data_IF_850706744459
#
_entry.id   IF_850706744459
#
_cell.length_a   1.000
_cell.length_b   1.000
_cell.length_c   1.000
_cell.angle_alpha   90.00
_cell.angle_beta   90.00
_cell.angle_gamma   90.00
#
_symmetry.space_group_name_H-M   'P 1'
#
loop_
_entity.id
_entity.type
_entity.pdbx_description
1 polymer ?
#
# COMPACT_ATOMS: atom_id res chain seq x y z
N UNK A 1 -24.18 8.09 13.99
CA UNK A 1 -22.90 8.08 13.17
C UNK A 1 -22.34 7.89 11.88
N UNK A 2 -22.11 8.00 10.80
CA UNK A 2 -21.26 7.65 9.30
C UNK A 2 -19.98 7.92 9.52
N UNK A 3 -19.39 6.87 8.61
CA UNK A 3 -18.27 7.13 7.89
C UNK A 3 -18.18 7.53 6.37
N UNK A 4 -17.85 8.64 6.26
CA UNK A 4 -17.89 9.09 4.86
C UNK A 4 -16.28 8.51 4.31
N UNK A 5 -15.48 7.63 4.77
CA UNK A 5 -14.15 6.98 3.80
C UNK A 5 -14.83 6.10 2.97
N UNK A 6 -13.86 5.58 2.14
CA UNK A 6 -14.79 4.32 1.40
C UNK A 6 -13.99 3.10 2.04
N UNK A 7 -15.10 2.12 1.77
CA UNK A 7 -14.89 0.88 1.91
C UNK A 7 -13.93 0.11 2.88
N UNK A 8 -12.59 0.38 1.97
CA UNK A 8 -11.08 0.21 1.73
C UNK A 8 -10.48 0.69 3.14
N UNK A 9 -10.95 1.72 3.54
CA UNK A 9 -10.47 2.46 4.77
C UNK A 9 -11.50 2.19 5.84
N UNK A 10 -12.57 2.20 5.92
CA UNK A 10 -13.47 1.46 7.39
C UNK A 10 -13.15 0.06 7.47
N UNK A 11 -12.70 -0.62 6.50
CA UNK A 11 -13.05 -1.93 6.36
C UNK A 11 -11.43 -2.50 7.78
N UNK A 12 -10.70 -2.18 7.71
CA UNK A 12 -9.61 -1.78 9.10
C UNK A 12 -9.80 -1.03 10.38
N UNK A 13 -10.53 -0.63 10.21
CA UNK A 13 -10.75 0.45 11.61
C UNK A 13 -12.18 1.30 10.97
N UNK A 14 -13.01 1.68 12.51
CA UNK A 14 -14.09 2.74 11.99
C UNK A 14 -14.77 2.93 13.71
N UNK A 15 -15.49 4.13 13.98
CA UNK A 15 -16.59 3.89 15.25
C UNK A 15 -17.41 3.07 15.64
N UNK A 16 -17.54 2.29 16.55
CA UNK A 16 -18.11 1.30 17.05
C UNK A 16 -19.59 1.97 16.77
N UNK A 17 -20.20 0.79 15.87
CA UNK A 17 -21.63 1.38 15.58
C UNK A 17 -22.00 2.28 14.70
N UNK A 18 -20.87 2.81 13.95
CA UNK A 18 -20.90 4.48 12.57
C UNK A 18 -21.79 2.89 11.83
N UNK A 19 -22.48 4.01 10.56
CA UNK A 19 -22.66 2.95 9.16
C UNK A 19 -21.65 3.41 8.48
N UNK A 20 -21.36 2.24 7.91
CA UNK A 20 -19.89 2.28 7.04
C UNK A 20 -20.70 2.26 5.63
N UNK A 21 -20.99 3.11 4.45
CA UNK A 21 -21.23 2.61 3.28
C UNK A 21 -20.09 1.75 2.17
N UNK A 22 -20.79 0.94 1.57
CA UNK A 22 -20.14 -0.19 1.08
C UNK A 22 -19.71 0.62 -0.57
N UNK A 23 -18.71 1.82 -0.51
CA UNK A 23 -18.54 2.66 -1.81
C UNK A 23 -16.95 2.57 -2.06
N UNK A 24 -16.79 2.99 -2.93
CA UNK A 24 -15.31 2.72 -3.69
C UNK A 24 -15.33 4.69 -3.96
N UNK A 25 -15.84 4.93 -3.68
CA UNK A 25 -15.84 6.77 -4.06
C UNK A 25 -16.78 7.39 -2.73
N UNK A 26 -16.23 8.14 -2.47
CA UNK A 26 -16.85 9.19 -1.40
C UNK A 26 -18.18 9.96 -2.09
N UNK A 27 -18.18 10.15 -3.29
CA UNK A 27 -19.42 10.69 -3.82
C UNK A 27 -20.89 9.42 -4.28
N UNK A 28 -20.08 8.11 -4.20
CA UNK A 28 -21.29 7.53 -4.03
C UNK A 28 -21.99 7.24 -2.82
N UNK A 29 -21.45 7.71 -1.67
CA UNK A 29 -22.05 7.68 -0.32
C UNK A 29 -23.04 8.41 0.00
N UNK A 30 -23.02 9.57 -0.51
CA UNK A 30 -24.19 10.98 -0.47
C UNK A 30 -25.26 10.04 -0.97
N UNK A 31 -25.62 10.14 -1.58
CA UNK A 31 -26.96 9.35 -2.25
C UNK A 31 -27.36 7.93 -1.48
N UNK A 32 -26.29 7.26 -1.23
CA UNK A 32 -26.97 6.23 -0.27
C UNK A 32 -27.41 6.04 0.71
N UNK A 33 -26.23 7.24 1.90
CA UNK A 33 -26.77 8.04 3.08
C UNK A 33 -28.07 8.54 3.14
N UNK A 34 -28.22 10.00 2.27
CA UNK A 34 -29.52 10.07 2.00
C UNK A 34 -30.54 9.20 2.23
N UNK A 35 -30.71 8.49 1.22
CA UNK A 35 -31.86 7.77 1.04
C UNK A 35 -31.97 6.89 2.17
N UNK A 36 -31.10 5.94 3.05
CA UNK A 36 -31.14 5.45 3.91
C UNK A 36 -31.24 6.33 5.49
N UNK A 37 -31.23 7.13 5.50
CA UNK A 37 -31.20 8.66 6.65
C UNK A 37 -32.46 9.20 6.23
N UNK A 38 -33.01 9.06 5.19
CA UNK A 38 -34.25 9.92 4.94
C UNK A 38 -35.35 10.45 5.73
N UNK A 39 -35.46 9.23 6.71
CA UNK A 39 -36.80 9.36 7.78
C UNK A 39 -36.42 10.28 9.21
N UNK A 40 -35.13 10.46 8.82
CA UNK A 40 -34.65 10.94 10.24
C UNK A 40 -34.02 12.53 10.52
N UNK A 41 -34.44 13.18 9.00
CA UNK A 41 -33.91 14.64 8.93
C UNK A 41 -34.46 15.31 9.84
N UNK A 42 -35.72 15.41 10.61
CA UNK A 42 -35.80 16.21 11.68
C UNK A 42 -35.37 16.18 12.74
N UNK A 43 -35.09 14.65 13.19
CA UNK A 43 -35.30 14.38 14.91
C UNK A 43 -33.72 13.55 15.42
N UNK A 44 -33.49 13.24 14.38
CA UNK A 44 -32.07 12.83 14.81
C UNK A 44 -31.13 13.74 14.48
N UNK A 45 -29.35 13.41 14.74
CA UNK A 45 -28.25 14.01 14.90
C UNK A 45 -27.38 13.38 13.98
N UNK A 46 -27.13 13.43 12.74
CA UNK A 46 -25.87 13.23 11.39
C UNK A 46 -24.71 13.81 11.84
N UNK A 47 -23.97 13.01 12.84
CA UNK A 47 -22.66 12.76 12.81
C UNK A 47 -21.89 12.01 11.92
N UNK A 48 -20.83 12.69 11.55
CA UNK A 48 -19.68 12.67 10.50
C UNK A 48 -18.62 12.43 10.98
N UNK A 49 -17.48 11.68 10.22
CA UNK A 49 -16.35 11.60 10.44
C UNK A 49 -15.89 11.15 9.25
N UNK A 50 -14.33 11.49 8.91
CA UNK A 50 -13.44 10.69 8.09
C UNK A 50 -12.38 10.79 8.81
N UNK A 51 -11.03 10.84 7.88
CA UNK A 51 -9.59 10.80 8.18
C UNK A 51 -9.14 11.99 8.63
N UNK A 52 -9.39 13.02 8.33
CA UNK A 52 -8.78 14.73 8.26
C UNK A 52 -10.30 15.83 8.25
N UNK A 53 -11.36 15.44 8.08
CA UNK A 53 -12.22 16.45 8.20
C UNK A 53 -12.99 16.88 6.61
N UNK A 54 -11.57 16.78 5.67
CA UNK A 54 -12.12 17.51 4.26
C UNK A 54 -13.25 16.75 3.89
N UNK A 55 -13.78 15.49 3.57
CA UNK A 55 -14.81 14.87 3.06
C UNK A 55 -16.14 15.26 4.00
N UNK A 56 -15.73 15.56 5.00
CA UNK A 56 -17.08 16.04 5.85
C UNK A 56 -17.91 16.88 5.47
N UNK A 57 -16.78 17.90 5.27
CA UNK A 57 -17.24 19.59 5.25
C UNK A 57 -18.26 19.90 3.96
N UNK A 58 -17.45 19.05 2.63
CA UNK A 58 -18.73 18.57 1.58
C UNK A 58 -19.87 17.86 1.92
N UNK A 59 -19.95 16.73 2.44
CA UNK A 59 -21.03 15.90 3.06
C UNK A 59 -21.89 17.17 3.80
N UNK A 60 -21.36 17.52 4.72
CA UNK A 60 -22.43 18.54 5.79
C UNK A 60 -23.21 19.55 4.83
N UNK A 61 -22.94 20.45 3.91
CA UNK A 61 -23.39 21.36 3.10
C UNK A 61 -24.00 20.65 1.85
N UNK A 62 -23.65 19.34 1.69
CA UNK A 62 -24.72 18.33 0.80
C UNK A 62 -26.14 17.93 2.23
N UNK A 63 -25.93 17.61 2.83
CA UNK A 63 -27.16 17.39 4.19
C UNK A 63 -27.78 18.34 4.23
N UNK A 64 -26.94 19.42 4.55
CA UNK A 64 -27.67 20.62 5.07
C UNK A 64 -28.31 20.92 3.71
N UNK A 65 -28.14 20.67 2.50
CA UNK A 65 -29.21 21.07 1.61
C UNK A 65 -30.27 20.29 1.42
N UNK A 66 -30.32 18.77 1.33
CA UNK A 66 -31.28 17.82 1.02
C UNK A 66 -32.10 17.82 2.76
N UNK A 67 -32.19 19.07 3.60
CA UNK A 67 -33.12 19.46 4.41
C UNK A 67 -32.87 18.37 5.60
N UNK A 68 -31.53 17.73 6.28
CA UNK A 68 -31.26 17.56 7.90
C UNK A 68 -31.00 18.44 8.34
N UNK A 69 -31.88 18.96 9.52
CA UNK A 69 -31.51 20.21 10.56
C UNK A 69 -30.16 19.81 11.82
N UNK A 70 -30.04 18.47 11.72
CA UNK A 70 -29.08 18.64 12.76
C UNK A 70 -27.62 17.11 12.41
N UNK A 71 -26.76 18.63 11.93
CA UNK A 71 -25.62 18.20 11.02
C UNK A 71 -24.23 18.47 11.19
N UNK A 72 -23.44 17.25 12.24
CA UNK A 72 -22.41 17.46 13.10
C UNK A 72 -21.46 16.85 12.21
N UNK A 73 -20.06 17.09 12.98
CA UNK A 73 -18.61 16.46 12.27
C UNK A 73 -17.98 16.78 13.18
N UNK A 74 -17.06 15.48 12.71
CA UNK A 74 -15.40 15.37 13.63
C UNK A 74 -14.71 16.18 13.29
N UNK A 75 -14.56 17.10 14.09
CA UNK A 75 -13.47 18.70 14.15
C UNK A 75 -11.96 17.67 13.98
N UNK A 76 -11.24 17.81 12.83
CA UNK A 76 -9.71 17.18 12.16
C UNK A 76 -9.96 15.86 11.88
N UNK A 77 -11.40 15.29 12.30
CA UNK A 77 -11.30 14.04 11.18
C UNK A 77 -11.06 12.91 12.43
N UNK A 78 -10.57 11.43 12.26
CA UNK A 78 -10.18 10.03 12.74
C UNK A 78 -8.35 10.94 13.24
N UNK A 79 -7.66 11.73 12.58
CA UNK A 79 -6.53 12.36 13.01
C UNK A 79 -6.21 12.83 14.25
N UNK A 80 -7.03 14.16 14.32
CA UNK A 80 -7.01 14.51 15.62
C UNK A 80 -7.65 14.12 16.85
N UNK A 81 -8.92 13.15 16.59
CA UNK A 81 -9.70 12.66 17.73
C UNK A 81 -8.70 11.81 18.14
N UNK A 82 -8.09 10.78 17.25
CA UNK A 82 -6.46 9.85 18.06
C UNK A 82 -5.45 10.68 18.80
N UNK A 83 -5.14 11.67 17.92
CA UNK A 83 -4.44 12.87 18.74
C UNK A 83 -4.97 13.18 20.28
N UNK A 84 -6.25 13.39 20.66
CA UNK A 84 -6.42 14.19 21.82
C UNK A 84 -6.68 12.89 23.00
N UNK A 85 -7.02 11.30 22.01
CA UNK A 85 -7.20 10.13 23.01
C UNK A 85 -5.53 10.32 23.35
N UNK A 86 -4.80 10.03 23.28
CA UNK A 86 -3.31 10.28 23.32
C UNK A 86 -2.62 10.76 24.76
N UNK A 87 -3.33 12.56 24.37
CA UNK A 87 -3.19 13.53 25.28
C UNK A 87 -3.84 13.39 26.59
N UNK A 88 -5.38 12.75 26.16
CA UNK A 88 -6.01 12.38 27.42
C UNK A 88 -6.06 11.59 28.17
N UNK A 89 -5.48 10.49 27.46
CA UNK A 89 -5.67 9.06 28.31
C UNK A 89 -6.71 8.91 28.17
N UNK A 90 -7.62 9.36 27.19
CA UNK A 90 -9.08 8.71 26.89
C UNK A 90 -9.63 7.26 26.43
N UNK A 91 -10.45 6.43 26.61
CA UNK A 91 -10.50 5.17 25.55
C UNK A 91 -11.33 5.46 24.60
N UNK A 92 -10.41 5.00 23.60
CA UNK A 92 -10.75 4.80 22.28
C UNK A 92 -12.53 4.55 21.91
N UNK A 93 -13.41 5.13 21.09
CA UNK A 93 -14.48 4.59 20.65
C UNK A 93 -14.43 3.91 19.29
N UNK A 94 -13.16 4.65 18.33
CA UNK A 94 -12.60 3.95 17.22
C UNK A 94 -12.21 2.48 17.32
N UNK A 95 -12.07 1.67 16.66
CA UNK A 95 -11.79 0.44 16.64
C UNK A 95 -10.73 0.08 15.68
N UNK A 96 -9.75 -0.66 15.62
CA UNK A 96 -8.85 -1.03 14.61
C UNK A 96 -8.08 0.15 14.01
N UNK A 97 -7.60 0.44 12.92
CA UNK A 97 -6.46 1.01 12.27
C UNK A 97 -7.12 1.86 11.61
N UNK A 98 -6.78 3.44 11.46
CA UNK A 98 -6.93 4.47 10.62
C UNK A 98 -6.50 4.39 9.39
N UNK A 99 -6.46 4.06 8.28
CA UNK A 99 -6.37 4.28 6.85
C UNK A 99 -5.48 5.62 6.52
N UNK A 100 -4.12 5.63 5.94
CA UNK A 100 -3.32 6.57 5.72
C UNK A 100 -2.92 6.53 4.52
N UNK A 101 -3.00 7.59 3.71
CA UNK A 101 -2.55 7.60 1.85
C UNK A 101 -1.07 7.79 2.13
N UNK A 102 -0.12 6.92 2.86
CA UNK A 102 1.57 6.82 2.83
C UNK A 102 1.43 5.62 2.69
N UNK A 103 2.74 5.57 2.39
CA UNK A 103 3.50 4.31 2.42
C UNK A 103 3.42 3.16 3.65
N UNK A 104 2.49 4.03 4.67
CA UNK A 104 2.49 2.99 6.22
C UNK A 104 0.95 2.58 5.64
N UNK A 105 -0.17 2.61 4.92
CA UNK A 105 -1.32 2.44 4.68
C UNK A 105 -2.42 2.23 5.59
N UNK A 106 -1.55 1.91 7.08
CA UNK A 106 -2.50 2.53 8.34
C UNK A 106 -1.77 3.00 9.57
N UNK A 107 -2.55 3.43 10.69
CA UNK A 107 -2.19 4.11 11.38
C UNK A 107 -2.89 3.24 12.35
N UNK A 108 -2.29 2.71 13.40
CA UNK A 108 -3.16 2.08 14.74
C UNK A 108 -3.64 2.71 15.13
N UNK A 109 -4.68 2.88 16.01
CA UNK A 109 -5.34 3.41 17.06
C UNK A 109 -5.65 2.69 18.12
N UNK A 110 -6.54 1.51 17.99
CA UNK A 110 -6.50 0.22 19.10
C UNK A 110 -5.65 -1.02 18.17
N UNK A 111 -5.66 -2.08 19.30
CA UNK A 111 -4.90 -3.42 19.54
C UNK A 111 -6.56 -4.21 18.65
N UNK A 112 -7.85 -3.70 17.92
CA UNK A 112 -8.60 -4.66 18.07
C UNK A 112 -7.73 -4.84 16.25
N UNK A 113 -8.50 -6.20 15.82
CA UNK A 113 -8.47 -6.21 14.26
C UNK A 113 -10.08 -7.04 14.07
N UNK A 114 -10.25 -5.58 13.02
CA UNK A 114 -11.47 -5.98 13.00
C UNK A 114 -11.67 -6.19 10.93
N UNK A 115 -11.00 -6.24 10.59
CA UNK A 115 -10.80 -6.94 9.19
C UNK A 115 -10.34 -8.64 9.22
N UNK A 116 -10.27 -9.38 8.09
CA UNK A 116 -9.78 -10.31 7.56
C UNK A 116 -8.81 -10.65 6.24
N UNK A 117 -7.90 -11.42 6.55
CA UNK A 117 -7.28 -11.58 5.14
C UNK A 117 -7.70 -11.94 4.20
N UNK A 118 -7.66 -11.03 2.68
CA UNK A 118 -8.71 -11.28 1.68
C UNK A 118 -8.18 -12.88 0.96
N UNK A 119 -7.24 -13.35 1.50
CA UNK A 119 -6.83 -15.01 0.77
C UNK A 119 -7.19 -15.51 1.63
N UNK A 120 -6.90 -15.74 2.80
CA UNK A 120 -7.65 -17.11 4.19
C UNK A 120 -7.96 -16.50 4.96
N UNK A 121 -8.36 -15.20 5.46
CA UNK A 121 -9.84 -15.02 5.82
C UNK A 121 -9.31 -14.81 7.76
N UNK A 122 -8.11 -15.30 7.75
CA UNK A 122 -7.32 -14.95 9.03
C UNK A 122 -7.39 -13.77 9.43
N UNK A 123 -7.79 -13.27 10.93
CA UNK A 123 -8.12 -11.84 11.41
C UNK A 123 -6.53 -10.92 10.98
N UNK A 124 -6.90 -10.05 10.26
CA UNK A 124 -5.52 -9.30 9.36
C UNK A 124 -6.23 -7.77 9.01
N UNK A 125 -5.42 -6.72 9.56
CA UNK A 125 -5.44 -5.71 8.86
C UNK A 125 -4.53 -5.13 8.35
N UNK A 126 -3.64 -5.55 7.76
CA UNK A 126 -2.34 -5.42 6.75
C UNK A 126 -3.00 -4.91 4.90
N UNK A 127 -3.08 -3.89 4.77
CA UNK A 127 -2.88 -3.52 3.41
C UNK A 127 -2.04 -3.91 2.74
N UNK A 128 -1.47 -4.17 1.48
CA UNK A 128 -0.65 -4.11 0.61
C UNK A 128 -1.45 -3.96 -0.67
N UNK A 129 -0.40 -3.78 -1.61
CA UNK A 129 -0.41 -3.35 -2.98
C UNK A 129 -0.13 -4.83 -3.86
N UNK A 130 -1.10 -5.52 -4.38
CA UNK A 130 -0.46 -6.70 -5.51
C UNK A 130 0.94 -6.32 -6.14
N UNK A 131 2.28 -6.94 -6.02
CA UNK A 131 3.55 -6.99 -6.62
C UNK A 131 3.37 -6.73 -8.24
N UNK A 132 2.49 -7.37 -8.57
CA UNK A 132 2.43 -6.96 -10.36
C UNK A 132 1.70 -5.80 -10.82
N UNK A 133 2.52 -5.00 -11.28
CA UNK A 133 2.35 -3.70 -11.86
C UNK A 133 1.28 -3.75 -12.56
N UNK A 134 1.26 -4.59 -13.24
CA UNK A 134 -0.19 -4.61 -14.48
C UNK A 134 -1.81 -5.00 -13.34
N UNK A 135 -1.47 -5.09 -12.01
CA UNK A 135 -2.54 -5.60 -11.64
C UNK A 135 -2.77 -4.33 -10.30
N UNK A 136 -2.18 -4.01 -9.57
CA UNK A 136 -1.63 -2.71 -8.15
C UNK A 136 -2.71 -3.19 -7.28
N UNK A 137 -3.48 -4.39 -7.13
CA UNK A 137 -4.82 -4.14 -6.29
C UNK A 137 -4.21 -4.17 -4.85
N UNK A 138 -5.00 -3.38 -4.21
CA UNK A 138 -4.94 -2.79 -2.80
C UNK A 138 -5.78 -3.88 -2.22
N UNK A 139 -5.52 -4.76 -1.29
CA UNK A 139 -6.36 -5.84 -0.85
C UNK A 139 -5.24 -6.12 0.71
N UNK A 140 -6.40 -6.68 2.16
CA UNK A 140 -5.81 -6.79 2.74
C UNK A 140 -5.09 -8.55 3.23
N UNK A 141 -3.50 -8.72 3.48
CA UNK A 141 -2.75 -9.39 3.52
C UNK A 141 -2.21 -10.07 5.01
N UNK A 142 -2.54 -11.06 5.26
CA UNK A 142 -1.94 -11.68 6.46
C UNK A 142 -0.40 -12.04 6.14
N UNK A 143 1.03 -11.80 7.24
CA UNK A 143 2.12 -12.34 6.87
C UNK A 143 2.11 -13.71 6.02
N UNK A 144 1.19 -14.73 6.59
CA UNK A 144 1.39 -16.23 5.96
C UNK A 144 1.18 -15.92 4.37
N UNK A 145 0.43 -15.31 4.34
CA UNK A 145 -0.17 -15.32 2.52
C UNK A 145 0.85 -14.31 2.11
N UNK A 146 0.93 -13.47 2.28
CA UNK A 146 2.20 -12.58 2.09
C UNK A 146 3.53 -12.92 1.91
N UNK A 147 4.14 -14.02 2.34
CA UNK A 147 5.62 -14.81 2.24
C UNK A 147 5.02 -15.88 1.35
N UNK A 148 4.07 -16.59 1.67
CA UNK A 148 3.27 -17.77 0.03
C UNK A 148 3.27 -17.03 -1.08
N UNK A 149 2.59 -15.66 -1.56
CA UNK A 149 2.20 -15.13 -2.50
C UNK A 149 3.15 -13.86 -3.14
N UNK A 150 3.75 -13.76 -2.18
CA UNK A 150 5.35 -12.79 -2.45
C UNK A 150 4.39 -11.23 -3.01
N UNK A 151 3.46 -10.91 -1.94
CA UNK A 151 2.64 -9.31 -2.02
C UNK A 151 1.69 -9.85 -3.77
N UNK A 152 1.41 -10.79 -3.88
CA UNK A 152 0.69 -11.13 -4.92
C UNK A 152 -0.38 -11.23 -4.61
N UNK A 153 -1.82 -10.77 -5.12
CA UNK A 153 -3.23 -11.33 -5.05
C UNK A 153 -3.66 -12.40 -5.33
N UNK A 154 -3.06 -12.81 -6.49
CA UNK A 154 -3.18 -14.13 -7.19
C UNK A 154 -2.34 -14.82 -7.65
N UNK A 155 -2.16 -16.19 -7.55
CA UNK A 155 -1.14 -17.51 -8.11
C UNK A 155 -0.84 -16.73 -9.99
N UNK A 156 -1.49 -16.13 -11.06
CA UNK A 156 -1.28 -15.40 -11.79
C UNK A 156 -0.53 -14.08 -12.06
N UNK A 157 -0.70 -13.20 -10.74
CA UNK A 157 -0.10 -11.95 -10.63
C UNK A 157 1.32 -12.71 -9.98
N UNK A 158 1.45 -13.76 -9.24
CA UNK A 158 2.56 -14.30 -8.91
C UNK A 158 3.47 -14.70 -10.01
N UNK A 159 3.13 -15.31 -10.82
CA UNK A 159 3.54 -15.96 -12.45
C UNK A 159 3.92 -14.31 -13.25
N UNK A 160 3.54 -13.66 -12.99
CA UNK A 160 3.49 -12.92 -13.96
C UNK A 160 4.87 -11.82 -13.26
N UNK A 161 5.07 -11.73 -12.00
CA UNK A 161 6.01 -10.78 -11.46
C UNK A 161 7.56 -11.98 -11.30
N UNK A 162 7.68 -13.05 -11.81
CA UNK A 162 8.68 -14.08 -12.00
C UNK A 162 9.07 -14.33 -13.19
N UNK A 163 8.19 -13.50 -14.51
CA UNK A 163 8.77 -13.86 -15.61
C UNK A 163 9.97 -12.47 -15.62
N UNK A 164 10.35 -12.53 -17.02
CA UNK A 164 11.77 -11.30 -17.52
C UNK A 164 10.71 -10.17 -17.34
N UNK A 165 11.25 -9.10 -16.99
CA UNK A 165 10.68 -7.51 -17.18
C UNK A 165 10.45 -7.12 -18.29
N UNK A 166 10.94 -7.65 -19.92
CA UNK A 166 10.28 -7.07 -20.44
C UNK A 166 8.92 -7.93 -21.07
N UNK A 167 8.71 -9.03 -20.70
CA UNK A 167 7.53 -9.76 -20.88
C UNK A 167 6.23 -9.03 -19.74
N UNK A 168 6.69 -8.66 -19.05
CA UNK A 168 5.90 -8.08 -17.63
C UNK A 168 5.46 -6.87 -18.56
N UNK A 169 6.33 -6.25 -18.99
CA UNK A 169 6.36 -4.86 -19.64
C UNK A 169 5.36 -4.97 -20.88
N UNK A 170 5.19 -6.06 -21.59
CA UNK A 170 4.41 -6.43 -22.81
C UNK A 170 2.98 -7.05 -22.51
N UNK A 171 2.87 -7.42 -21.18
CA UNK A 171 1.52 -8.24 -21.00
C UNK A 171 1.08 -7.11 -20.11
N UNK A 172 1.35 -6.06 -19.83
CA UNK A 172 0.90 -4.67 -19.21
C UNK A 172 -0.14 -3.66 -20.14
N UNK A 173 1.21 -3.38 -20.99
CA UNK A 173 1.22 -2.63 -22.49
C UNK A 173 -0.37 -2.65 -22.90
N UNK A 174 -1.10 -1.25 -22.92
CA UNK A 174 -2.48 -1.26 -22.91
C UNK A 174 -3.84 -1.07 -22.08
N UNK A 175 -3.26 -2.26 -20.82
CA UNK A 175 -4.11 -2.33 -19.70
C UNK A 175 -4.02 -0.69 -19.01
N UNK A 176 -5.65 -0.34 -18.73
CA UNK A 176 -5.53 0.33 -17.64
C UNK A 176 -4.71 -0.02 -16.36
N UNK A 177 -4.13 0.58 -15.82
CA UNK A 177 -3.50 0.36 -14.75
C UNK A 177 -3.94 1.62 -13.85
N UNK A 178 -5.00 1.02 -13.03
CA UNK A 178 -5.61 2.18 -12.20
C UNK A 178 -5.89 1.83 -10.68
N UNK A 179 -5.54 2.19 -9.69
CA UNK A 179 -5.62 1.97 -8.50
C UNK A 179 -6.92 1.12 -8.41
N UNK A 180 -6.92 -0.34 -8.50
CA UNK A 180 -7.98 -0.96 -8.22
C UNK A 180 -7.65 -1.60 -6.47
N UNK A 181 -9.37 -1.22 -5.65
CA UNK A 181 -9.55 -1.98 -4.64
C UNK A 181 -9.82 -3.54 -4.56
N UNK A 182 -9.55 -3.71 -3.77
CA UNK A 182 -10.74 -5.32 -3.40
C UNK A 182 -11.92 -4.96 -2.80
N UNK A 183 -12.85 -5.68 -3.59
CA UNK A 183 -14.63 -5.54 -2.95
C UNK A 183 -14.34 -7.51 -3.58
N UNK A 184 -15.45 -7.44 -2.15
CA UNK A 184 -15.37 -9.24 -1.87
C UNK A 184 -17.17 -9.20 -2.92
N UNK A 185 -16.66 -10.16 -4.06
CA UNK A 185 -17.63 -10.68 -4.52
C UNK A 185 -17.60 -10.16 -6.25
N UNK A 186 -16.48 -8.41 -6.32
CA UNK A 186 -16.69 -7.83 -7.71
C UNK A 186 -14.79 -7.86 -8.20
N UNK A 187 -14.18 -8.55 -7.02
CA UNK A 187 -12.82 -8.47 -7.43
C UNK A 187 -12.29 -9.79 -8.27
N UNK A 188 -11.96 -10.36 -9.41
CA UNK A 188 -11.55 -11.05 -9.84
C UNK A 188 -10.36 -12.02 -9.75
N UNK A 189 -9.47 -10.99 -9.67
CA UNK A 189 -8.15 -11.89 -9.27
C UNK A 189 -8.02 -12.54 -7.59
N UNK A 190 -8.06 -12.26 -6.39
CA UNK A 190 -8.84 -12.45 -5.49
C UNK A 190 -10.49 -13.72 -5.84
N UNK A 191 -9.83 -14.90 -6.40
CA UNK A 191 -10.72 -16.49 -6.73
C UNK A 191 -10.69 -16.94 -5.47
N UNK A 192 -10.15 -16.56 -3.78
CA UNK A 192 -10.28 -17.33 -3.22
C UNK A 192 -11.71 -17.87 -2.39
N UNK A 193 -11.94 -18.34 -2.61
CA UNK A 193 -13.26 -18.61 -2.03
C UNK A 193 -13.46 -18.73 -1.00
N UNK A 194 -14.30 -18.29 -0.21
CA UNK A 194 -14.37 -18.64 1.06
C UNK A 194 -15.77 -20.09 0.99
N UNK A 195 -15.38 -20.80 0.27
CA UNK A 195 -15.86 -22.13 0.36
C UNK A 195 -15.65 -23.13 1.62
N UNK A 196 -16.13 -22.90 2.48
CA UNK A 196 -16.20 -23.32 4.27
C UNK A 196 -14.85 -24.86 4.06
N UNK A 197 -14.25 -25.42 3.27
CA UNK A 197 -13.44 -26.28 3.15
C UNK A 197 -11.54 -25.79 2.78
N UNK A 198 -11.04 -24.97 4.57
CA UNK A 198 -9.95 -24.69 4.69
C UNK A 198 -9.53 -26.61 4.67
N UNK A 199 -8.86 -26.88 3.28
CA UNK A 199 -8.01 -28.45 3.04
C UNK A 199 -6.61 -27.82 3.72
N UNK A 200 -6.31 -28.80 4.84
CA UNK A 200 -5.24 -28.74 5.59
C UNK A 200 -3.83 -29.02 4.62
N UNK A 201 -4.18 -28.95 3.42
CA UNK A 201 -3.22 -28.81 2.32
C UNK A 201 -2.46 -27.83 2.25
N UNK A 202 -1.29 -27.48 2.27
CA UNK A 202 0.00 -26.82 1.95
C UNK A 202 -0.39 -26.66 0.70
N UNK A 203 -0.68 -25.41 -0.37
CA UNK A 203 -0.46 -25.04 -1.46
C UNK A 203 0.54 -25.72 -2.23
N UNK A 204 0.53 -26.38 -3.36
CA UNK A 204 1.88 -26.74 -3.96
C UNK A 204 2.80 -26.31 -4.18
N UNK A 205 2.97 -24.73 -4.50
CA UNK A 205 3.44 -23.64 -4.31
C UNK A 205 4.67 -23.82 -3.41
N UNK A 206 4.08 -24.45 -2.34
CA UNK A 206 5.04 -24.00 -0.68
C UNK A 206 6.23 -24.88 -0.76
N UNK A 207 6.48 -26.24 -1.30
CA UNK A 207 7.46 -27.14 -1.75
C UNK A 207 8.29 -27.02 -2.86
N UNK A 208 7.53 -25.93 -4.00
CA UNK A 208 8.78 -25.55 -4.66
C UNK A 208 9.75 -24.75 -4.23
N UNK A 209 9.01 -23.73 -3.57
CA UNK A 209 9.87 -22.44 -2.81
C UNK A 209 10.50 -22.52 -1.87
N UNK A 210 10.46 -23.57 -1.12
CA UNK A 210 11.35 -24.39 0.24
C UNK A 210 12.57 -24.38 -0.40
N UNK A 211 12.94 -25.29 -1.28
CA UNK A 211 14.53 -24.89 -1.87
C UNK A 211 14.80 -24.01 -2.16
N UNK A 212 14.44 -23.02 -2.42
CA UNK A 212 15.29 -21.43 -2.61
C UNK A 212 15.25 -20.65 -1.88
N UNK A 213 14.58 -21.39 -0.59
CA UNK A 213 14.61 -19.96 0.27
C UNK A 213 15.97 -20.86 1.68
N UNK A 214 16.57 -21.69 1.59
CA UNK A 214 17.51 -22.15 2.30
C UNK A 214 18.79 -21.46 1.60
N UNK A 215 19.10 -19.95 2.79
CA UNK A 215 20.29 -19.31 2.35
C UNK A 215 20.43 -18.35 1.53
N UNK A 216 20.24 -17.48 1.93
CA UNK A 216 21.15 -15.92 2.04
C UNK A 216 20.53 -14.98 3.08
N UNK A 217 20.67 -14.86 4.56
CA UNK A 217 20.81 -13.19 4.89
C UNK A 217 21.28 -12.54 4.59
N UNK A 218 20.88 -11.77 3.23
CA UNK A 218 21.53 -10.65 2.79
C UNK A 218 21.45 -9.45 3.35
N UNK A 219 22.27 -8.83 3.54
CA UNK A 219 22.54 -7.74 4.38
C UNK A 219 22.29 -6.35 3.59
N UNK A 220 21.33 -5.48 3.61
CA UNK A 220 20.95 -4.44 3.53
C UNK A 220 21.50 -3.11 3.84
N UNK A 221 22.74 -2.60 3.00
CA UNK A 221 23.13 -1.15 3.91
C UNK A 221 23.14 -0.09 2.50
N UNK A 222 22.47 0.80 3.40
CA UNK A 222 21.88 2.12 2.43
C UNK A 222 23.24 3.13 2.36
N UNK A 223 23.49 2.93 0.85
CA UNK A 223 24.74 3.60 0.10
C UNK A 223 24.24 5.30 0.04
N UNK A 224 22.93 5.74 -0.20
CA UNK A 224 22.61 6.58 -0.30
C UNK A 224 21.21 6.83 -0.92
N UNK A 225 20.83 8.07 -1.95
CA UNK A 225 19.61 8.44 -2.38
C UNK A 225 19.96 9.14 -3.81
N UNK A 226 18.03 8.52 -4.73
CA UNK A 226 18.34 9.46 -6.26
C UNK A 226 18.28 11.20 -6.14
N UNK A 227 19.32 11.86 -7.19
CA UNK A 227 19.15 12.97 -7.09
C UNK A 227 18.30 13.74 -8.26
N UNK A 228 18.29 12.54 -9.62
CA UNK A 228 17.93 12.49 -10.87
C UNK A 228 17.75 11.48 -11.54
N UNK A 229 16.39 11.27 -12.67
CA UNK A 229 16.71 10.35 -13.83
C UNK A 229 16.23 10.71 -14.84
N UNK A 230 17.34 10.57 -16.05
CA UNK A 230 17.27 10.92 -17.27
C UNK A 230 16.58 10.04 -18.25
N UNK A 231 15.54 10.31 -18.61
CA UNK A 231 14.27 9.28 -19.25
C UNK A 231 14.40 9.11 -20.25
N UNK A 232 15.14 10.00 -21.34
CA UNK A 232 15.34 9.30 -22.73
C UNK A 232 16.38 8.39 -22.60
N UNK A 233 17.97 9.10 -21.45
CA UNK A 233 18.52 7.71 -21.72
C UNK A 233 18.39 6.69 -20.68
N UNK A 234 17.45 6.75 -19.59
CA UNK A 234 17.30 5.49 -18.96
C UNK A 234 18.84 5.50 -17.86
N UNK A 235 19.21 6.58 -17.49
CA UNK A 235 20.17 6.69 -16.48
C UNK A 235 19.57 7.49 -15.29
N UNK A 236 19.80 6.32 -13.75
CA UNK A 236 19.81 7.15 -12.71
C UNK A 236 21.17 8.19 -12.51
N UNK A 237 20.64 8.97 -11.49
CA UNK A 237 22.26 9.81 -10.96
C UNK A 237 21.58 9.83 -9.48
N UNK A 238 22.45 9.35 -8.43
CA UNK A 238 22.61 8.93 -7.22
C UNK A 238 23.95 9.29 -6.38
N UNK A 239 23.68 9.94 -5.21
CA UNK A 239 24.47 10.54 -4.13
C UNK A 239 24.78 8.95 -3.31
N UNK A 240 26.31 9.03 -2.70
CA UNK A 240 26.56 8.24 -2.18
C UNK A 240 26.94 8.63 -0.84
N UNK A 241 26.07 8.47 0.34
CA UNK A 241 26.15 8.55 1.28
C UNK A 241 27.26 8.52 2.39
N UNK A 242 26.96 6.86 2.38
CA UNK A 242 27.13 6.41 3.75
C UNK A 242 28.37 4.85 3.14
N UNK A 243 28.86 4.95 2.26
CA UNK A 243 29.67 4.17 2.01
C UNK A 243 30.07 3.62 0.52
N UNK A 244 31.28 2.91 0.64
CA UNK A 244 31.71 3.11 -0.88
C UNK A 244 30.83 2.21 -1.98
N UNK A 245 30.91 2.02 -3.61
CA UNK A 245 30.31 1.57 -4.33
C UNK A 245 31.38 0.90 -4.85
N UNK A 246 31.41 -0.43 -5.43
CA UNK A 246 32.27 -0.80 -6.81
C UNK A 246 30.92 -1.31 -7.79
N UNK A 247 32.19 -1.50 -8.86
CA UNK A 247 31.38 -2.75 -10.17
C UNK A 247 31.40 -3.73 -9.62
N UNK A 248 30.51 -4.74 -10.12
CA UNK A 248 30.16 -5.63 -9.78
C UNK A 248 29.33 -6.07 -8.09
N UNK A 249 29.13 -4.91 -7.70
CA UNK A 249 28.57 -4.90 -6.97
C UNK A 249 26.58 -5.39 -6.85
N UNK A 250 26.14 -6.07 -6.03
CA UNK A 250 24.56 -5.94 -6.21
C UNK A 250 24.25 -5.15 -5.07
N UNK A 251 23.17 -4.54 -6.43
CA UNK A 251 22.18 -3.07 -5.44
C UNK A 251 20.95 -3.43 -5.53
N UNK A 252 20.24 -2.75 -4.71
CA UNK A 252 18.72 -2.71 -4.67
C UNK A 252 18.41 -0.65 -4.40
N UNK A 253 17.80 -0.35 -5.69
CA UNK A 253 17.04 0.41 -6.08
C UNK A 253 15.57 0.19 -5.21
N UNK A 254 14.76 1.22 -4.13
CA UNK A 254 14.05 0.85 -3.37
C UNK A 254 13.28 2.20 -3.10
N UNK A 255 11.50 2.89 -3.29
CA UNK A 255 11.13 3.58 -2.63
C UNK A 255 9.48 3.14 -3.33
N UNK A 256 8.54 4.34 -2.93
CA UNK A 256 7.40 3.79 -2.38
C UNK A 256 6.54 3.62 -3.49
N UNK A 257 6.91 3.78 -4.85
CA UNK A 257 6.40 4.08 -6.17
C UNK A 257 7.37 2.76 -6.98
N UNK A 258 8.68 2.94 -7.03
CA UNK A 258 9.74 2.46 -7.46
C UNK A 258 9.48 0.58 -7.25
N UNK A 259 9.13 0.47 -5.69
CA UNK A 259 9.31 -0.87 -5.23
C UNK A 259 10.63 -1.22 -5.36
N UNK A 260 10.95 -2.07 -4.72
CA UNK A 260 12.06 -2.88 -4.89
C UNK A 260 13.16 -3.77 -5.87
N UNK A 261 14.21 -3.06 -6.85
CA UNK A 261 14.57 -3.54 -7.88
C UNK A 261 16.39 -3.75 -7.68
N UNK A 262 16.38 -4.47 -7.79
CA UNK A 262 17.82 -5.68 -8.00
C UNK A 262 18.58 -5.24 -9.23
N UNK A 263 19.82 -4.64 -8.92
CA UNK A 263 20.63 -4.54 -9.96
C UNK A 263 22.07 -5.25 -9.87
N UNK A 264 22.88 -5.89 -10.46
CA UNK A 264 24.51 -5.59 -10.45
C UNK A 264 24.69 -4.40 -11.26
N UNK A 265 25.86 -3.74 -10.56
CA UNK A 265 26.36 -2.36 -11.03
C UNK A 265 27.59 -3.24 -12.11
N UNK A 266 27.41 -3.12 -13.51
CA UNK A 266 27.84 -3.68 -14.41
C UNK A 266 28.86 -2.48 -15.43
N UNK A 267 28.65 -1.32 -15.27
CA UNK A 267 29.11 -0.05 -15.71
C UNK A 267 28.41 1.72 -14.60
N UNK A 268 29.35 1.86 -14.60
CA UNK A 268 29.14 3.38 -14.33
C UNK A 268 29.82 4.27 -14.14
N UNK A 269 29.59 5.88 -13.94
CA UNK A 269 30.31 7.06 -14.30
C UNK A 269 29.93 7.57 -12.97
N UNK A 270 31.25 8.09 -12.58
CA UNK A 270 31.63 8.70 -11.05
C UNK A 270 31.99 9.74 -11.11
N UNK A 271 31.33 10.92 -10.82
CA UNK A 271 31.15 12.15 -11.50
C UNK A 271 31.78 12.88 -12.94
N UNK A 272 30.94 12.12 -13.60
CA UNK A 272 30.96 12.24 -15.28
C UNK A 272 31.66 11.76 -15.42
N UNK A 273 32.76 10.33 -15.06
CA UNK A 273 33.88 9.64 -15.27
C UNK A 273 34.09 8.51 -15.53
N UNK A 274 34.52 7.33 -16.26
CA UNK A 274 34.33 6.08 -15.56
C UNK A 274 35.15 5.35 -15.03
N UNK A 275 34.64 5.04 -13.61
CA UNK A 275 35.22 4.57 -12.25
C UNK A 275 34.78 3.36 -12.17
N UNK A 276 35.53 2.67 -11.72
CA UNK A 276 35.49 0.93 -10.88
C UNK A 276 34.67 1.24 -9.84
N UNK A 277 35.44 2.78 -8.66
CA UNK A 277 35.01 2.76 -7.19
C UNK A 277 33.98 4.33 -7.06
N UNK A 278 33.19 4.01 -6.84
CA UNK A 278 32.55 5.58 -6.09
C UNK A 278 32.59 5.62 -4.63
N UNK A 279 32.99 6.63 -3.61
CA UNK A 279 33.44 7.32 -2.55
C UNK A 279 31.78 7.95 -2.41
N UNK A 280 32.18 7.93 -0.68
CA UNK A 280 31.10 8.72 0.03
C UNK A 280 31.33 10.61 -0.59
N UNK A 281 30.46 11.15 -0.79
CA UNK A 281 30.06 12.40 -1.61
C UNK A 281 30.26 11.65 -2.85
N UNK A 282 30.40 11.09 -3.81
CA UNK A 282 30.46 11.39 -4.99
C UNK A 282 29.09 11.57 -5.72
N UNK A 283 28.88 11.62 -6.65
CA UNK A 283 27.92 11.51 -7.83
C UNK A 283 28.05 10.28 -8.77
N UNK A 284 27.32 8.91 -8.90
CA UNK A 284 26.92 8.28 -9.75
C UNK A 284 25.93 8.18 -10.95
N UNK A 285 26.35 7.74 -12.13
CA UNK A 285 24.78 7.75 -13.23
C UNK A 285 25.27 6.02 -13.44
N UNK A 286 24.60 5.28 -13.51
CA UNK A 286 24.60 4.16 -14.69
C UNK A 286 22.61 4.13 -15.33
N UNK A 287 22.67 2.83 -16.44
CA UNK A 287 21.63 2.42 -16.61
C UNK A 287 20.82 1.63 -15.49
N UNK A 288 19.34 2.58 -15.74
CA UNK A 288 18.10 1.92 -14.83
C UNK A 288 17.27 1.81 -15.78
N UNK A 289 16.69 0.31 -16.25
CA UNK A 289 15.76 0.34 -16.87
C UNK A 289 14.25 0.56 -16.53
N UNK A 290 14.00 0.93 -15.36
CA UNK A 290 12.89 1.37 -15.16
C UNK A 290 13.36 2.79 -14.40
N UNK A 291 12.23 3.45 -14.07
CA UNK A 291 12.11 5.38 -13.88
C UNK A 291 12.26 4.94 -12.35
N UNK A 292 13.42 5.72 -11.61
CA UNK A 292 13.70 6.30 -10.59
C UNK A 292 13.31 7.72 -10.18
N UNK A 293 12.58 7.95 -9.15
CA UNK A 293 12.10 9.02 -8.50
C UNK A 293 13.34 9.48 -7.33
N UNK A 294 12.80 10.93 -6.74
CA UNK A 294 14.06 11.77 -6.01
C UNK A 294 14.03 11.02 -4.80
N UNK A 295 12.52 10.66 -4.06
CA UNK A 295 12.58 9.51 -3.34
C UNK A 295 13.43 8.25 -2.87
N UNK A 296 13.98 8.10 -4.01
CA UNK A 296 13.94 6.66 -3.90
C UNK A 296 15.82 6.40 -3.00
N UNK A 297 15.99 5.72 -2.82
CA UNK A 297 17.17 4.91 -2.18
C UNK A 297 17.90 3.88 -2.74
N UNK A 298 19.11 4.23 -2.78
CA UNK A 298 20.01 2.88 -3.14
C UNK A 298 20.69 2.23 -2.15
N UNK A 299 20.92 1.05 -1.64
CA UNK A 299 21.60 0.12 -0.95
C UNK A 299 22.58 -0.81 -1.53
N UNK A 300 22.90 -1.56 -1.17
CA UNK A 300 24.09 -2.19 -0.84
C UNK A 300 23.74 -3.77 -0.55
N UNK A 301 23.59 -4.54 -1.53
CA UNK A 301 23.56 -5.64 -0.68
C UNK A 301 24.44 -6.60 -0.45
N UNK A 302 24.84 -7.32 0.41
CA UNK A 302 25.56 -7.99 0.94
C UNK A 302 25.38 -9.40 1.82
N UNK A 303 25.73 -10.92 0.95
CA UNK A 303 25.82 -11.62 1.18
C UNK A 303 26.56 -12.34 2.86
N UNK A 304 25.96 -12.53 4.06
CA UNK A 304 26.48 -12.97 5.14
C UNK A 304 27.16 -14.55 4.84
N UNK A 305 28.45 -14.31 4.42
CA UNK A 305 29.23 -16.25 5.04
C UNK A 305 29.02 -16.39 5.83
#
# INVERSE_FOLDING_TARGET
>A
MVDFRNHYESEIGHFKGAITPDVETFRESLPIINEQLKNFKEDKNLVMYCTGGIRCEKASAYFKHQGFKNVFQLEGGIINYAKQLKEEGLESKFIGKNFVFDHRLGERITDDIVSQCHQCGKPCDNHTNCLNDGCHLLFIQCDECQAAMENCCSTECLEITHLPLAEQVKLRRGKQVGNKVFRKGKSENLKFKHSGELSDKPLAVAEKTKDIRQKIKVKKVLLGKAEHYYVKAQVGLFVIENQELNLGDRILISGPTTGNQELVLEKMLVNGTENPVAKVGDKITFEVPFRVRLSDRIYKLSTKN
#
